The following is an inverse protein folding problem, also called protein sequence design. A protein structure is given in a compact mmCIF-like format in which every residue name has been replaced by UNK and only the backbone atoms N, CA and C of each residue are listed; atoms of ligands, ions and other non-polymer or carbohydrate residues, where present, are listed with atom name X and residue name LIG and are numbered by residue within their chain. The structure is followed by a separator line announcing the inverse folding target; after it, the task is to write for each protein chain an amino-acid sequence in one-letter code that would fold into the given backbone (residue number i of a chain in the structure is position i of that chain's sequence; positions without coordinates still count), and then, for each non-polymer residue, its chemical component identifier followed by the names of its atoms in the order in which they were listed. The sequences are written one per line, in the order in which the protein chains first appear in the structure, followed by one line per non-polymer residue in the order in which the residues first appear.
data_IF_153747382112
#
_entry.id   IF_153747382112
#
_cell.length_a   1.000
_cell.length_b   1.000
_cell.length_c   1.000
_cell.angle_alpha   90.00
_cell.angle_beta   90.00
_cell.angle_gamma   90.00
#
_symmetry.space_group_name_H-M   'P 1'
#
loop_
_entity.id
_entity.type
_entity.pdbx_description
1 polymer ?
#
# COMPACT_ATOMS: atom_id res chain seq x y z
N UNK A 1 -32.46 -1.85 -10.66
CA UNK A 1 -30.98 -2.41 -10.07
C UNK A 1 -30.78 -3.44 -10.70
N UNK A 2 -29.42 -3.59 -10.65
CA UNK A 2 -28.61 -4.86 -11.11
C UNK A 2 -28.73 -6.09 -9.90
N UNK A 3 -28.84 -6.82 -10.35
CA UNK A 3 -29.29 -8.37 -9.44
C UNK A 3 -28.13 -8.67 -9.31
N UNK A 4 -27.44 -8.17 -8.08
CA UNK A 4 -26.25 -8.63 -7.63
C UNK A 4 -26.36 -10.54 -6.86
N UNK A 5 -26.14 -11.19 -7.71
CA UNK A 5 -25.73 -12.80 -7.29
C UNK A 5 -25.08 -12.95 -5.84
N UNK A 6 -25.83 -12.97 -4.93
CA UNK A 6 -24.63 -13.23 -3.47
C UNK A 6 -23.83 -14.58 -4.06
N UNK A 7 -22.65 -13.75 -3.73
CA UNK A 7 -21.26 -14.40 -3.84
C UNK A 7 -21.31 -15.29 -2.53
N UNK A 8 -21.03 -16.46 -2.52
CA UNK A 8 -21.10 -17.46 -1.56
C UNK A 8 -19.24 -17.05 -0.58
N UNK A 9 -19.17 -16.76 0.30
CA UNK A 9 -17.95 -16.97 0.71
C UNK A 9 -16.26 -17.53 -0.11
N UNK A 10 -16.62 -18.47 -0.31
CA UNK A 10 -15.49 -19.55 -1.20
C UNK A 10 -15.44 -18.36 -2.56
N UNK A 11 -16.48 -18.42 -3.13
CA UNK A 11 -16.80 -17.47 -4.76
C UNK A 11 -16.07 -15.99 -4.20
N UNK A 12 -15.96 -15.11 -3.00
CA UNK A 12 -15.48 -13.96 -2.64
C UNK A 12 -14.13 -14.06 -2.20
N UNK A 13 -13.59 -15.43 -1.46
CA UNK A 13 -12.61 -15.40 -1.45
C UNK A 13 -11.83 -16.03 -3.19
N UNK A 14 -11.99 -16.35 -3.73
CA UNK A 14 -11.80 -15.92 -5.38
C UNK A 14 -11.74 -14.85 -6.37
N UNK A 15 -12.04 -13.74 -5.82
CA UNK A 15 -12.06 -12.90 -6.44
C UNK A 15 -10.79 -12.07 -5.71
N UNK A 16 -10.73 -11.71 -7.00
CA UNK A 16 -9.19 -11.01 -6.80
C UNK A 16 -9.84 -9.60 -6.55
N UNK A 17 -9.84 -8.73 -5.43
CA UNK A 17 -9.84 -7.87 -5.50
C UNK A 17 -9.13 -6.51 -6.16
N UNK A 18 -9.09 -4.97 -6.58
CA UNK A 18 -8.57 -4.44 -7.21
C UNK A 18 -7.36 -4.51 -6.59
N UNK A 19 -6.99 -4.86 -4.88
CA UNK A 19 -5.46 -5.04 -4.57
C UNK A 19 -4.79 -6.48 -4.78
N UNK A 20 -5.04 -7.58 -5.69
CA UNK A 20 -4.07 -8.33 -6.14
C UNK A 20 -3.54 -8.19 -6.94
N UNK A 21 -2.01 -8.17 -6.21
CA UNK A 21 -0.44 -8.13 -7.17
C UNK A 21 -0.86 -9.25 -8.57
N UNK A 22 -0.37 -8.64 -9.60
CA UNK A 22 0.83 -7.38 -9.71
C UNK A 22 -0.39 -5.82 -9.63
N UNK A 23 -0.57 -5.50 -8.73
CA UNK A 23 -1.19 -3.62 -8.94
C UNK A 23 -0.20 -3.44 -9.99
N UNK A 24 -1.29 -2.77 -11.36
CA UNK A 24 -0.86 -2.44 -12.33
C UNK A 24 -0.23 -1.21 -12.10
N UNK A 25 0.01 -0.52 -10.96
CA UNK A 25 0.26 1.09 -10.83
C UNK A 25 1.35 0.69 -9.66
N UNK A 26 1.94 -0.90 -8.95
CA UNK A 26 2.97 -0.64 -8.58
C UNK A 26 3.83 -1.39 -9.51
N UNK A 27 4.05 -1.08 -10.69
CA UNK A 27 4.85 -1.87 -11.46
C UNK A 27 5.51 -1.12 -11.76
N UNK A 28 7.06 -1.06 -11.66
CA UNK A 28 8.56 -0.43 -11.84
C UNK A 28 8.72 0.24 -10.23
N UNK A 29 7.83 -0.03 -9.75
CA UNK A 29 8.02 0.60 -7.83
C UNK A 29 8.85 -0.16 -7.13
N UNK A 30 10.37 0.99 -6.58
CA UNK A 30 11.08 -0.04 -5.88
C UNK A 30 10.19 -1.00 -5.11
N UNK A 31 11.20 -2.43 -4.73
CA UNK A 31 10.94 -2.96 -3.36
C UNK A 31 11.80 -2.63 -2.49
N UNK A 32 11.12 -3.24 -1.23
CA UNK A 32 12.05 -2.98 0.16
C UNK A 32 11.42 -2.45 1.35
N UNK A 33 12.19 -2.18 2.30
CA UNK A 33 11.42 -1.64 3.22
C UNK A 33 12.22 -0.10 2.99
N UNK A 34 11.21 0.79 3.75
CA UNK A 34 11.85 2.06 3.79
C UNK A 34 11.89 2.52 5.40
N UNK A 35 12.77 3.05 6.41
CA UNK A 35 13.48 3.26 7.79
C UNK A 35 14.39 3.79 7.75
N UNK A 36 14.88 4.25 8.86
CA UNK A 36 15.68 4.41 9.68
C UNK A 36 17.04 3.46 9.40
N UNK A 37 16.72 2.14 9.42
CA UNK A 37 17.04 1.21 9.92
C UNK A 37 17.14 -0.16 8.34
N UNK A 38 16.48 0.27 7.90
CA UNK A 38 15.70 -0.15 6.58
C UNK A 38 17.20 -0.45 5.16
N UNK A 39 16.62 -0.98 4.00
CA UNK A 39 17.06 -0.61 2.74
C UNK A 39 16.91 0.21 2.23
N UNK A 40 16.13 0.87 2.18
CA UNK A 40 15.81 2.61 1.96
C UNK A 40 15.73 3.37 2.87
N UNK A 41 15.90 5.02 3.29
CA UNK A 41 15.74 5.81 3.96
C UNK A 41 13.98 6.48 4.02
N UNK A 42 13.92 6.77 5.22
CA UNK A 42 12.85 7.96 4.90
C UNK A 42 12.84 8.83 4.14
N UNK A 43 13.42 9.37 3.58
CA UNK A 43 13.76 10.55 2.49
C UNK A 43 13.73 10.09 0.97
N UNK A 44 13.82 8.91 0.64
CA UNK A 44 13.55 8.33 -0.50
C UNK A 44 12.48 8.02 -0.68
N UNK A 45 11.51 7.50 0.93
CA UNK A 45 10.18 6.94 0.51
C UNK A 45 9.61 8.30 0.28
N UNK A 46 9.71 9.68 0.95
CA UNK A 46 8.96 10.57 0.62
C UNK A 46 8.86 11.51 -0.76
N UNK A 47 10.50 11.05 -1.36
CA UNK A 47 10.94 10.92 -2.86
C UNK A 47 9.53 10.52 -3.85
N UNK A 48 9.02 9.26 -3.44
CA UNK A 48 8.23 8.57 -4.33
C UNK A 48 7.38 9.32 -4.93
N UNK A 49 6.79 9.10 -6.22
CA UNK A 49 5.63 9.18 -6.74
C UNK A 49 4.39 8.74 -5.83
N UNK A 50 3.24 9.48 -5.50
CA UNK A 50 2.20 8.70 -4.37
C UNK A 50 1.67 7.58 -5.08
N UNK A 51 1.86 7.35 -6.22
CA UNK A 51 1.30 6.07 -6.57
C UNK A 51 2.52 4.99 -5.70
N UNK A 52 3.51 4.56 -5.70
CA UNK A 52 4.73 4.23 -5.18
C UNK A 52 4.28 4.36 -3.84
N UNK A 53 4.18 5.49 -2.99
CA UNK A 53 4.16 4.86 -1.95
C UNK A 53 3.23 4.53 -0.95
N UNK A 54 2.28 4.06 -1.83
CA UNK A 54 0.97 3.37 -1.46
C UNK A 54 1.07 1.31 -1.76
N UNK A 55 2.32 1.39 -2.14
CA UNK A 55 3.16 -0.20 -2.96
C UNK A 55 4.25 -0.68 -1.98
N UNK A 56 5.03 0.29 -1.18
CA UNK A 56 6.01 0.30 -0.54
C UNK A 56 5.67 -0.23 0.73
N UNK A 57 6.35 -0.56 1.76
CA UNK A 57 6.75 -0.91 3.42
C UNK A 57 7.31 0.33 3.33
N UNK A 58 6.68 0.84 4.87
CA UNK A 58 7.98 2.39 5.19
C UNK A 58 7.24 1.86 6.75
N UNK A 59 8.48 2.32 7.23
CA UNK A 59 8.14 2.50 9.24
C UNK A 59 7.75 3.42 9.57
N UNK A 60 7.19 3.19 10.66
CA UNK A 60 6.13 4.21 11.05
C UNK A 60 6.65 6.00 11.95
N UNK A 61 8.60 5.55 11.71
CA UNK A 61 9.31 6.41 12.05
C UNK A 61 9.47 7.47 10.89
N UNK A 62 8.81 7.10 9.86
CA UNK A 62 9.24 7.99 8.97
C UNK A 62 8.29 9.24 8.53
N UNK A 63 7.35 8.82 9.75
CA UNK A 63 5.96 10.02 9.89
C UNK A 63 6.52 10.73 11.42
N UNK A 64 5.75 12.02 10.95
CA UNK A 64 5.77 12.93 11.96
C UNK A 64 4.77 13.08 12.64
N UNK A 65 4.49 12.54 14.19
CA UNK A 65 3.56 12.57 15.05
C UNK A 65 2.87 13.66 15.55
N UNK A 66 1.53 14.01 14.72
CA UNK A 66 0.53 15.00 14.85
C UNK A 66 0.20 15.11 16.18
N UNK A 67 0.63 15.50 17.16
CA UNK A 67 -0.07 15.68 18.56
C UNK A 67 -1.18 16.48 18.49
N UNK A 68 -2.26 15.88 18.17
CA UNK A 68 -3.68 17.08 18.29
C UNK A 68 -3.70 16.98 19.94
N UNK A 69 -3.54 18.33 19.95
CA UNK A 69 -4.08 19.40 21.17
C UNK A 69 -5.10 19.12 21.44
N UNK A 70 -5.84 18.88 22.72
CA UNK A 70 -7.34 18.74 22.78
C UNK A 70 -7.86 20.02 23.30
#
# INVERSE_FOLDING_TARGET
MKNLKKLNRRNLEQINGAGVPPISHCNGCPTGAFGSNETHSCEAYWGLPETCRKCVLVSMECFVSVQISK
#
